data_IF_170837102500
#
_entry.id   IF_170837102500
#
_cell.length_a   1.000
_cell.length_b   1.000
_cell.length_c   1.000
_cell.angle_alpha   90.00
_cell.angle_beta   90.00
_cell.angle_gamma   90.00
#
_symmetry.space_group_name_H-M   'P 1'
#
loop_
_entity.id
_entity.type
_entity.pdbx_description
1 polymer ?
#
# COMPACT_ATOMS: atom_id res chain seq x y z
N UNK A 1 -7.91 -38.86 -20.36
CA UNK A 1 -7.36 -37.79 -20.28
C UNK A 1 -6.51 -37.52 -19.01
N UNK A 2 -5.30 -37.23 -19.74
CA UNK A 2 -4.15 -36.89 -18.24
C UNK A 2 -3.84 -35.33 -18.37
N UNK A 3 -4.44 -35.14 -17.35
CA UNK A 3 -4.44 -33.70 -16.75
C UNK A 3 -3.38 -33.51 -15.93
N UNK A 4 -2.35 -32.00 -17.32
CA UNK A 4 -1.13 -32.41 -16.69
C UNK A 4 -1.03 -31.14 -15.66
N UNK A 5 -0.17 -31.31 -14.92
CA UNK A 5 -0.26 -30.77 -13.94
C UNK A 5 0.09 -29.05 -13.88
N UNK A 6 -0.30 -27.72 -13.48
CA UNK A 6 -0.16 -27.00 -14.15
C UNK A 6 1.48 -25.99 -13.44
N UNK A 7 2.19 -25.82 -14.60
CA UNK A 7 3.66 -25.89 -13.81
C UNK A 7 3.57 -24.43 -13.53
N UNK A 8 3.80 -24.03 -11.78
CA UNK A 8 3.69 -22.63 -11.35
C UNK A 8 5.34 -21.90 -11.36
N UNK A 9 4.72 -21.01 -12.51
CA UNK A 9 6.51 -20.70 -12.67
C UNK A 9 6.31 -19.42 -12.39
N UNK A 10 7.19 -18.71 -11.25
CA UNK A 10 7.46 -17.72 -10.75
C UNK A 10 7.61 -16.91 -12.05
N UNK A 11 7.00 -15.96 -11.90
CA UNK A 11 8.04 -14.42 -12.90
C UNK A 11 7.69 -13.43 -11.88
N UNK A 12 9.29 -13.09 -12.10
CA UNK A 12 9.53 -12.18 -11.21
C UNK A 12 9.76 -10.80 -11.75
N UNK A 13 8.95 -9.84 -11.20
CA UNK A 13 8.38 -8.90 -12.04
C UNK A 13 8.84 -7.60 -10.65
N UNK A 14 9.54 -6.56 -11.43
CA UNK A 14 10.24 -5.26 -10.43
C UNK A 14 8.79 -4.12 -10.15
N UNK A 15 7.61 -3.96 -10.43
CA UNK A 15 6.74 -3.85 -10.76
C UNK A 15 5.82 -4.34 -11.52
N UNK A 16 4.34 -4.24 -10.14
CA UNK A 16 3.18 -4.85 -10.54
C UNK A 16 2.16 -4.15 -11.50
N UNK A 17 2.42 -2.74 -11.77
CA UNK A 17 1.78 -2.13 -12.93
C UNK A 17 0.64 -1.22 -12.15
N UNK A 18 0.69 -1.34 -10.96
CA UNK A 18 -0.56 -0.64 -10.05
C UNK A 18 -0.59 0.54 -9.22
N UNK A 19 -0.75 1.39 -9.14
CA UNK A 19 -0.61 2.66 -8.54
C UNK A 19 -1.76 3.19 -7.41
N UNK A 20 -1.57 3.04 -6.26
CA UNK A 20 -2.80 3.75 -5.57
C UNK A 20 -2.45 5.23 -4.68
N UNK A 21 -4.11 5.70 -4.39
CA UNK A 21 -3.87 7.12 -4.15
C UNK A 21 -5.02 6.84 -2.86
N UNK A 22 -4.89 7.49 -1.74
CA UNK A 22 -5.85 7.14 -0.26
C UNK A 22 -5.46 8.39 1.22
N UNK A 23 -6.19 7.66 1.59
CA UNK A 23 -6.34 8.72 2.79
C UNK A 23 -6.33 7.71 4.12
N UNK A 24 -5.37 8.41 5.15
CA UNK A 24 -5.15 7.64 6.04
C UNK A 24 -4.55 8.17 7.24
N UNK A 25 -4.98 8.60 8.47
CA UNK A 25 -4.71 9.11 9.87
C UNK A 25 -4.25 10.48 9.37
N UNK A 26 -5.59 11.23 8.85
CA UNK A 26 -5.64 12.61 8.71
C UNK A 26 -4.66 13.33 7.49
N UNK A 27 -3.72 12.25 6.68
CA UNK A 27 -2.95 12.73 5.36
C UNK A 27 -3.14 11.74 4.29
N UNK A 28 -3.46 12.30 2.87
CA UNK A 28 -3.12 11.21 1.78
C UNK A 28 -1.51 10.34 1.96
N UNK A 29 -2.19 9.36 0.92
CA UNK A 29 -0.89 8.71 0.29
C UNK A 29 -0.92 8.17 -1.08
N UNK A 30 0.18 7.78 -1.75
CA UNK A 30 0.24 7.35 -2.97
C UNK A 30 1.23 6.09 -2.89
N UNK A 31 1.30 4.68 -3.20
CA UNK A 31 1.67 4.07 -3.47
C UNK A 31 1.96 3.01 -4.46
N UNK A 32 2.57 1.95 -4.63
CA UNK A 32 2.93 0.50 -5.61
C UNK A 32 2.55 -0.19 -4.70
N UNK A 33 1.69 -1.44 -5.61
CA UNK A 33 1.97 -2.80 -5.21
C UNK A 33 3.59 -3.57 -5.06
N UNK A 34 4.00 -3.52 -3.74
CA UNK A 34 5.42 -4.23 -3.64
C UNK A 34 5.33 -6.07 -3.71
N UNK A 35 6.29 -6.23 -3.02
CA UNK A 35 6.50 -7.42 -3.45
C UNK A 35 5.11 -8.03 -1.92
N UNK A 36 4.23 -9.33 -2.54
CA UNK A 36 3.14 -9.78 -1.74
C UNK A 36 2.46 -11.24 -2.20
N UNK A 37 1.65 -11.84 -1.32
CA UNK A 37 1.42 -13.20 -1.41
C UNK A 37 -0.47 -12.68 -1.97
N UNK A 38 -0.56 -13.32 -3.59
CA UNK A 38 -1.31 -13.06 -4.15
C UNK A 38 -2.44 -14.60 -5.17
N UNK A 39 -3.31 -14.34 -5.11
CA UNK A 39 -4.51 -15.01 -5.27
C UNK A 39 -5.18 -14.33 -7.02
N UNK A 40 -5.19 -15.16 -7.99
CA UNK A 40 -5.38 -14.47 -9.21
C UNK A 40 -6.43 -15.37 -9.80
N UNK A 41 -7.29 -14.94 -10.00
CA UNK A 41 -9.16 -15.30 -10.28
C UNK A 41 -9.71 -15.01 -11.16
N UNK A 42 -9.54 -14.61 -12.73
CA UNK A 42 -9.74 -13.84 -13.19
C UNK A 42 -11.69 -13.93 -13.23
N UNK A 43 -12.04 -12.39 -13.26
CA UNK A 43 -11.92 -10.89 -13.75
C UNK A 43 -10.95 -10.42 -12.24
N UNK A 44 -10.75 -11.28 -11.19
CA UNK A 44 -10.43 -10.72 -10.15
C UNK A 44 -8.88 -10.90 -9.58
N UNK A 45 -8.11 -10.32 -8.90
CA UNK A 45 -6.82 -10.16 -8.17
C UNK A 45 -6.59 -9.70 -6.81
N UNK A 46 -6.50 -10.65 -6.31
CA UNK A 46 -6.43 -10.05 -4.33
C UNK A 46 -5.02 -10.79 -4.09
N UNK A 47 -4.48 -9.68 -3.26
CA UNK A 47 -3.03 -9.63 -2.43
C UNK A 47 -2.77 -9.19 -1.34
N UNK A 48 -2.11 -9.36 -0.62
CA UNK A 48 -1.66 -9.44 0.86
C UNK A 48 -0.05 -9.09 0.96
N UNK A 49 0.46 -7.74 1.32
CA UNK A 49 1.85 -7.15 0.88
C UNK A 49 1.93 -6.10 1.01
N UNK A 50 3.36 -5.72 1.34
CA UNK A 50 3.73 -4.63 1.25
C UNK A 50 3.82 -3.39 0.30
N UNK A 51 3.83 -2.00 0.90
CA UNK A 51 2.93 -0.58 0.28
C UNK A 51 4.33 0.39 0.32
N UNK A 52 5.35 0.01 -1.02
CA UNK A 52 6.13 1.35 -1.15
C UNK A 52 5.08 2.51 -0.89
N UNK A 53 5.46 3.53 0.14
CA UNK A 53 4.82 4.70 -0.47
C UNK A 53 5.43 6.11 -0.59
N UNK A 54 5.10 6.93 -0.31
CA UNK A 54 4.69 8.28 -0.09
C UNK A 54 3.50 8.81 1.04
N UNK A 55 4.06 9.32 2.24
CA UNK A 55 2.95 9.88 3.05
C UNK A 55 3.20 11.27 2.48
N UNK A 56 1.94 11.70 2.50
CA UNK A 56 1.38 13.37 2.31
C UNK A 56 0.77 13.68 3.68
N UNK A 57 1.77 14.20 4.74
CA UNK A 57 0.76 14.65 5.96
C UNK A 57 1.38 16.21 6.54
N UNK A 58 0.71 16.92 6.80
CA UNK A 58 1.21 18.43 7.25
C UNK A 58 1.43 18.29 8.44
N UNK A 59 2.72 18.40 8.79
CA UNK A 59 3.36 18.57 10.72
C UNK A 59 2.28 20.07 10.96
N UNK A 60 1.49 19.70 11.92
CA UNK A 60 0.68 21.27 12.73
C UNK A 60 2.22 20.65 13.83
N UNK A 61 3.36 21.52 14.41
CA UNK A 61 4.03 22.07 15.06
C UNK A 61 3.94 23.27 15.73
N UNK A 62 4.12 23.37 17.12
CA UNK A 62 3.98 24.32 17.22
C UNK A 62 5.46 25.33 17.53
N UNK A 63 5.75 26.67 17.28
CA UNK A 63 7.14 26.87 17.46
C UNK A 63 7.64 26.65 18.62
N UNK A 64 8.94 26.48 18.79
CA UNK A 64 9.79 26.78 17.78
C UNK A 64 10.85 25.61 16.66
N UNK A 65 9.45 24.12 16.87
CA UNK A 65 9.72 23.01 16.49
C UNK A 65 10.26 23.22 14.79
N UNK A 66 11.30 22.18 14.40
CA UNK A 66 11.29 21.94 12.94
C UNK A 66 10.38 21.53 12.23
N UNK A 67 9.64 21.45 11.20
CA UNK A 67 8.36 20.67 10.25
C UNK A 67 9.33 19.80 9.66
N UNK A 68 8.38 18.39 9.82
CA UNK A 68 9.03 17.47 8.89
C UNK A 68 8.54 17.87 7.36
N UNK A 69 9.04 17.57 5.96
CA UNK A 69 8.93 17.49 4.75
C UNK A 69 7.15 16.83 4.54
N UNK A 70 6.46 17.97 3.82
CA UNK A 70 5.48 17.44 3.45
C UNK A 70 5.16 16.17 2.74
N UNK A 71 6.32 15.33 2.18
CA UNK A 71 6.31 14.07 1.81
C UNK A 71 7.03 13.48 2.53
N UNK A 72 6.98 11.83 2.97
CA UNK A 72 7.98 11.08 3.78
C UNK A 72 7.62 9.83 3.14
N UNK A 73 9.25 8.92 2.73
CA UNK A 73 9.16 7.86 2.10
C UNK A 73 8.38 6.70 3.63
N UNK A 74 7.32 5.97 3.25
CA UNK A 74 6.70 4.83 4.33
C UNK A 74 6.48 3.86 4.05
N UNK A 75 6.97 2.72 4.12
CA UNK A 75 6.37 1.14 4.15
C UNK A 75 4.98 0.52 5.08
N UNK A 76 3.99 0.52 3.98
CA UNK A 76 2.86 -0.21 4.32
C UNK A 76 2.35 -1.85 4.71
N UNK A 77 1.31 -2.23 4.56
CA UNK A 77 1.41 -3.46 4.62
C UNK A 77 -0.14 -3.50 4.00
N UNK A 78 -0.92 -4.03 3.31
CA UNK A 78 -2.34 -4.25 3.51
C UNK A 78 -2.88 -4.83 1.74
N UNK A 79 -4.08 -5.50 2.45
CA UNK A 79 -5.19 -5.89 1.50
C UNK A 79 -5.18 -5.02 0.03
N UNK A 80 -4.65 -5.74 -1.34
CA UNK A 80 -5.13 -5.27 -2.60
C UNK A 80 -6.22 -6.33 -3.03
N UNK A 81 -7.23 -5.65 -3.90
CA UNK A 81 -8.15 -6.35 -4.80
C UNK A 81 -8.21 -5.09 -6.22
N UNK A 82 -7.88 -6.21 -6.99
CA UNK A 82 -7.84 -5.63 -8.40
C UNK A 82 -9.05 -6.10 -9.01
N UNK A 83 -9.79 -5.24 -9.68
CA UNK A 83 -10.75 -5.87 -11.01
C UNK A 83 -10.69 -5.58 -12.32
N UNK A 84 -10.01 -5.68 -13.26
CA UNK A 84 -9.60 -5.70 -14.30
C UNK A 84 -8.69 -4.41 -14.08
N UNK A 85 -8.84 -3.12 -14.62
CA UNK A 85 -7.98 -1.89 -13.91
C UNK A 85 -8.08 -0.94 -13.00
N UNK A 86 -8.99 -1.50 -12.27
CA UNK A 86 -9.58 -0.51 -11.09
C UNK A 86 -9.32 -1.70 -9.70
N UNK A 87 -8.42 -0.99 -8.69
CA UNK A 87 -7.99 -1.59 -7.64
C UNK A 87 -8.08 -0.31 -6.51
N UNK A 88 -8.79 -1.68 -5.12
CA UNK A 88 -9.16 -0.98 -3.93
C UNK A 88 -8.50 -1.74 -2.94
N UNK A 89 -7.83 -0.57 -2.43
CA UNK A 89 -6.76 -1.06 -0.96
C UNK A 89 -6.92 -0.73 -0.08
N UNK A 90 -7.16 -1.90 1.23
CA UNK A 90 -6.77 -1.53 2.49
C UNK A 90 -5.54 -1.38 2.86
N UNK A 91 -4.80 -0.42 3.26
CA UNK A 91 -3.65 -0.79 3.41
C UNK A 91 -3.31 -0.13 5.39
N UNK A 92 -2.73 -0.68 5.93
CA UNK A 92 -1.84 -0.19 7.38
C UNK A 92 -0.62 0.17 7.16
N UNK A 93 -0.34 1.30 7.89
CA UNK A 93 0.60 1.70 8.39
C UNK A 93 1.38 2.15 9.95
N UNK A 94 1.92 1.76 10.16
CA UNK A 94 2.65 1.98 11.64
C UNK A 94 3.02 3.38 11.68
N UNK A 95 2.38 4.19 12.85
CA UNK A 95 3.23 5.04 12.98
C UNK A 95 4.11 5.14 14.45
N UNK A 96 5.44 5.48 14.22
CA UNK A 96 6.52 5.23 15.16
C UNK A 96 6.40 5.44 16.45
N UNK A 97 6.30 5.23 17.52
CA UNK A 97 6.11 5.69 18.66
C UNK A 97 7.36 7.23 19.01
N UNK A 98 6.53 8.17 19.60
CA UNK A 98 7.27 9.44 19.68
C UNK A 98 7.36 9.74 21.56
N UNK A 99 8.53 10.82 21.63
CA UNK A 99 8.58 11.12 22.94
C UNK A 99 6.90 11.47 23.59
N UNK A 100 6.09 12.23 22.52
CA UNK A 100 4.80 12.74 22.89
C UNK A 100 3.32 12.07 22.72
N UNK A 101 3.77 10.84 21.93
CA UNK A 101 2.56 9.76 21.37
C UNK A 101 3.07 8.62 21.61
N UNK A 102 2.06 7.51 21.70
CA UNK A 102 2.42 5.76 21.81
C UNK A 102 2.72 5.95 19.97
N UNK A 103 3.50 4.37 19.75
CA UNK A 103 3.28 4.07 18.43
C UNK A 103 1.63 3.27 17.96
N UNK A 104 1.37 4.02 17.16
CA UNK A 104 -0.29 2.85 16.39
C UNK A 104 -0.12 2.27 15.03
N UNK A 105 -0.79 1.38 15.33
CA UNK A 105 -1.76 1.22 13.32
C UNK A 105 -2.54 1.73 13.12
N UNK A 106 -2.65 2.70 12.17
CA UNK A 106 -3.52 3.53 11.15
C UNK A 106 -4.09 2.66 9.77
N UNK A 107 -5.21 2.36 9.93
CA UNK A 107 -5.76 1.75 8.76
C UNK A 107 -6.45 2.71 7.56
N UNK A 108 -5.87 2.81 6.54
CA UNK A 108 -6.64 3.96 5.49
C UNK A 108 -7.37 2.87 4.67
N UNK A 109 -8.06 4.04 3.67
CA UNK A 109 -8.56 3.34 2.34
C UNK A 109 -8.14 4.13 1.12
N UNK A 110 -7.84 3.43 0.02
CA UNK A 110 -7.69 4.13 -1.56
C UNK A 110 -8.06 3.30 -2.73
N UNK A 111 -7.87 3.78 -3.65
CA UNK A 111 -8.44 3.35 -5.01
C UNK A 111 -7.37 3.69 -5.73
N UNK A 112 -7.31 2.43 -6.85
CA UNK A 112 -5.73 2.84 -7.74
C UNK A 112 -6.80 2.57 -9.02
N UNK A 113 -5.07 2.36 -10.34
CA UNK A 113 -5.20 1.97 -11.23
C UNK A 113 -4.31 0.83 -11.48
N UNK A 114 -4.72 -0.54 -12.40
CA UNK A 114 -3.42 -1.19 -12.29
C UNK A 114 -3.65 -1.39 -14.62
N UNK A 115 -2.60 -1.13 -14.66
CA UNK A 115 -2.23 -1.11 -15.95
C UNK A 115 -1.71 -2.59 -16.84
#
# INVERSE_FOLDING_TARGET
MLSSPAKAQTKATLFDGTIVVGHIDHGAYINCVGPSIRLNKKPFSVSAGLLPSLRIKEEKVAPPTTKNTLLTPSLGFGLTVAFHHLVIQLPLYYNAKTTAKNGEWNIGAGLGYKF
#
